data_IF_233298588789
#
_entry.id   IF_233298588789
#
_cell.length_a   1.000
_cell.length_b   1.000
_cell.length_c   1.000
_cell.angle_alpha   90.00
_cell.angle_beta   90.00
_cell.angle_gamma   90.00
#
_symmetry.space_group_name_H-M   'P 1'
#
loop_
_entity.id
_entity.type
_entity.pdbx_description
1 polymer ?
#
# COMPACT_ATOMS: atom_id res chain seq x y z
N UNK A 1 -0.60 43.17 5.00
CA UNK A 1 -0.85 44.29 5.37
C UNK A 1 1.33 44.68 4.93
N UNK A 2 1.16 45.89 3.85
CA UNK A 2 2.66 45.75 2.95
C UNK A 2 3.44 46.60 4.46
N UNK A 3 4.76 46.10 5.12
CA UNK A 3 5.57 46.68 5.83
C UNK A 3 5.97 48.15 5.64
N UNK A 4 6.10 48.34 3.72
CA UNK A 4 6.46 49.83 4.18
C UNK A 4 5.78 50.80 4.02
N UNK A 5 3.98 50.69 4.37
CA UNK A 5 3.20 51.29 4.26
C UNK A 5 2.43 51.65 5.57
N UNK A 6 3.46 51.08 7.05
CA UNK A 6 3.32 51.28 8.43
C UNK A 6 4.09 52.39 9.02
N UNK A 7 2.93 53.33 9.13
CA UNK A 7 3.97 54.27 10.15
C UNK A 7 3.53 54.07 11.51
N UNK A 8 5.22 54.37 12.63
CA UNK A 8 5.03 54.12 13.89
C UNK A 8 4.56 55.42 14.33
N UNK A 9 3.32 55.40 15.17
CA UNK A 9 2.75 57.10 15.30
C UNK A 9 3.89 57.56 16.67
N UNK A 10 3.64 58.71 15.98
CA UNK A 10 4.49 59.96 17.36
C UNK A 10 6.13 60.36 16.95
N UNK A 11 6.54 59.64 16.07
CA UNK A 11 7.60 60.42 15.14
C UNK A 11 7.38 60.56 13.26
N UNK A 12 7.32 60.66 12.49
CA UNK A 12 7.45 60.54 11.29
C UNK A 12 8.30 59.25 10.59
N UNK A 13 8.99 58.73 11.24
CA UNK A 13 10.05 57.96 11.58
C UNK A 13 9.54 56.85 11.13
N UNK A 14 9.93 56.47 9.56
CA UNK A 14 9.61 54.97 8.92
C UNK A 14 10.67 53.58 9.52
N UNK A 15 9.99 52.88 9.98
CA UNK A 15 10.23 51.42 10.51
C UNK A 15 11.79 51.34 10.11
N UNK A 16 11.75 51.43 9.16
CA UNK A 16 13.52 51.62 8.64
C UNK A 16 14.64 52.39 9.16
N UNK A 17 14.37 53.13 10.21
CA UNK A 17 14.85 54.22 11.09
C UNK A 17 14.75 54.09 12.18
N UNK A 18 14.03 53.15 12.85
CA UNK A 18 14.42 52.24 14.52
C UNK A 18 15.30 53.02 14.95
N UNK A 19 15.63 53.44 16.03
CA UNK A 19 16.90 53.07 16.91
C UNK A 19 17.56 52.29 16.84
N UNK A 20 18.91 51.81 16.78
CA UNK A 20 20.15 50.82 16.74
C UNK A 20 19.66 49.37 17.86
N UNK A 21 19.35 50.05 19.08
CA UNK A 21 19.16 49.08 19.94
C UNK A 21 18.11 48.27 20.07
N UNK A 22 16.77 48.93 19.01
CA UNK A 22 15.69 47.88 18.89
C UNK A 22 15.92 46.87 17.21
N UNK A 23 16.99 47.37 16.60
CA UNK A 23 16.84 46.37 15.48
C UNK A 23 18.12 45.24 15.99
N UNK A 24 18.49 45.33 17.49
CA UNK A 24 19.45 44.09 17.29
C UNK A 24 18.74 42.67 17.85
N UNK A 25 17.27 43.29 17.90
CA UNK A 25 16.52 41.81 18.30
C UNK A 25 15.99 41.48 17.43
N UNK A 26 15.78 41.92 16.29
CA UNK A 26 14.92 41.50 15.60
C UNK A 26 16.14 41.54 13.86
N UNK A 27 17.30 41.63 14.17
CA UNK A 27 18.52 41.11 13.23
C UNK A 27 18.65 40.31 13.13
N UNK A 28 18.60 39.63 14.11
CA UNK A 28 19.20 38.30 14.01
C UNK A 28 19.03 36.95 12.98
N UNK A 29 18.07 37.36 12.46
CA UNK A 29 17.41 36.30 11.67
C UNK A 29 17.56 36.83 9.98
N UNK A 30 18.55 37.22 9.10
CA UNK A 30 18.90 37.53 7.98
C UNK A 30 18.49 37.80 6.96
N UNK A 31 18.07 37.19 6.08
CA UNK A 31 17.22 37.32 4.45
C UNK A 31 15.94 36.81 5.11
N UNK A 32 15.41 36.58 6.31
CA UNK A 32 14.24 35.97 6.67
C UNK A 32 13.21 37.39 7.03
N UNK A 33 12.14 37.64 6.38
CA UNK A 33 11.23 38.46 6.68
C UNK A 33 9.88 38.06 7.87
N UNK A 34 9.71 37.64 8.74
CA UNK A 34 9.27 36.88 9.60
C UNK A 34 7.86 37.85 9.78
N UNK A 35 6.53 37.32 9.73
CA UNK A 35 5.80 37.88 9.98
C UNK A 35 5.56 38.41 11.76
N UNK A 36 5.75 39.62 12.10
CA UNK A 36 5.27 40.79 12.69
C UNK A 36 3.62 40.68 13.08
N UNK A 37 3.46 40.48 14.67
CA UNK A 37 1.99 40.80 14.97
C UNK A 37 2.33 42.61 15.58
N UNK A 38 0.99 43.08 15.54
CA UNK A 38 0.61 44.19 15.57
C UNK A 38 -0.53 44.25 16.46
N UNK A 39 -0.25 44.41 17.85
CA UNK A 39 -1.19 44.83 18.79
C UNK A 39 -1.80 46.23 18.95
N UNK A 40 -2.75 46.73 18.64
CA UNK A 40 -2.84 48.02 18.83
C UNK A 40 -4.27 47.98 20.28
N UNK A 41 -3.79 49.15 21.20
CA UNK A 41 -4.58 49.16 22.45
C UNK A 41 -4.53 50.39 22.53
N UNK A 42 -5.99 51.01 23.03
CA UNK A 42 -6.20 52.42 23.63
C UNK A 42 -5.98 52.43 24.67
N UNK A 43 -5.40 53.44 25.33
CA UNK A 43 -4.87 53.73 26.69
C UNK A 43 -5.62 54.95 27.28
N UNK A 44 -6.39 55.50 26.13
CA UNK A 44 -6.90 56.63 26.80
C UNK A 44 -7.33 57.24 25.18
N UNK A 45 -8.60 58.74 25.60
CA UNK A 45 -9.26 58.79 24.32
C UNK A 45 -8.12 59.23 23.28
N UNK A 46 -8.06 58.70 22.42
CA UNK A 46 -7.63 58.95 20.82
C UNK A 46 -6.22 58.63 21.40
N UNK A 47 -6.04 57.95 22.47
CA UNK A 47 -4.37 57.58 22.61
C UNK A 47 -4.37 56.00 22.30
N UNK A 48 -3.70 55.82 21.54
CA UNK A 48 -3.35 54.18 20.97
C UNK A 48 -1.76 54.36 21.09
N UNK A 49 -1.78 52.52 21.78
CA UNK A 49 -0.38 52.19 22.20
C UNK A 49 -0.49 50.55 20.88
N UNK A 50 0.82 50.91 20.07
CA UNK A 50 0.93 49.73 19.35
C UNK A 50 2.13 49.18 19.75
N UNK A 51 2.00 47.34 19.84
CA UNK A 51 3.05 46.52 20.14
C UNK A 51 3.59 45.82 19.13
N UNK A 52 4.48 45.87 18.20
CA UNK A 52 5.12 45.11 17.67
C UNK A 52 6.16 44.07 18.11
N UNK A 53 5.36 42.89 17.96
CA UNK A 53 6.81 41.45 17.90
C UNK A 53 6.53 40.92 16.95
N UNK A 54 7.72 39.90 16.84
CA UNK A 54 8.04 39.08 15.99
C UNK A 54 7.31 37.93 16.29
N UNK A 55 6.38 36.98 15.45
CA UNK A 55 5.83 35.69 15.84
C UNK A 55 6.58 34.70 15.77
N UNK A 56 6.73 33.76 17.18
CA UNK A 56 7.80 32.59 17.47
C UNK A 56 7.95 31.64 16.47
N UNK A 57 8.72 31.54 15.97
CA UNK A 57 8.77 30.16 15.14
C UNK A 57 7.71 28.77 16.06
N UNK A 58 6.61 28.34 15.27
CA UNK A 58 6.91 27.68 13.67
C UNK A 58 6.12 28.76 13.37
N UNK A 59 6.28 29.40 12.69
CA UNK A 59 5.70 30.22 11.62
C UNK A 59 4.40 28.97 10.76
N UNK A 60 3.23 28.65 11.27
CA UNK A 60 2.83 27.99 10.61
C UNK A 60 2.61 28.69 9.10
N UNK A 61 3.00 27.96 8.01
CA UNK A 61 3.09 28.11 6.72
C UNK A 61 1.61 28.68 6.22
N UNK A 62 1.50 29.59 5.81
CA UNK A 62 0.04 30.65 5.45
C UNK A 62 0.65 30.30 3.74
N UNK A 63 1.92 29.69 3.22
CA UNK A 63 1.64 29.44 1.73
C UNK A 63 1.64 27.71 1.57
N UNK A 64 0.22 27.57 1.46
CA UNK A 64 -0.17 26.53 1.62
C UNK A 64 0.02 25.42 0.12
N UNK A 65 1.43 25.44 0.06
CA UNK A 65 2.15 24.48 -0.82
C UNK A 65 1.69 22.83 -0.19
N UNK A 66 0.47 22.34 -0.40
CA UNK A 66 -0.76 21.15 0.42
C UNK A 66 0.42 19.97 0.27
N UNK A 67 1.41 19.73 -0.79
CA UNK A 67 2.46 19.12 -0.62
C UNK A 67 3.21 19.28 -2.28
N UNK A 68 4.99 19.29 -0.82
CA UNK A 68 6.05 18.87 -1.71
C UNK A 68 6.04 17.78 -3.00
N UNK A 69 6.64 18.57 -4.02
CA UNK A 69 6.57 17.06 -5.26
C UNK A 69 7.43 16.06 -4.49
N UNK A 70 8.03 16.17 -3.44
CA UNK A 70 8.92 14.55 -2.48
C UNK A 70 7.76 14.11 -2.22
N UNK A 71 6.98 14.87 -1.61
CA UNK A 71 5.83 13.85 -0.86
C UNK A 71 5.16 13.24 -1.69
N UNK A 72 4.38 13.95 -2.74
CA UNK A 72 3.72 12.95 -3.46
C UNK A 72 4.41 11.53 -4.56
N UNK A 73 6.07 12.34 -4.93
CA UNK A 73 6.92 11.18 -5.40
C UNK A 73 7.25 9.80 -4.19
N UNK A 74 7.02 10.41 -2.99
CA UNK A 74 7.07 9.08 -1.51
C UNK A 74 5.90 8.32 -2.11
N UNK A 75 4.70 9.21 -1.49
CA UNK A 75 3.27 8.58 -1.46
C UNK A 75 3.36 7.31 -3.22
N UNK A 76 3.75 7.85 -4.23
CA UNK A 76 3.20 7.04 -5.15
C UNK A 76 4.79 6.00 -5.13
N UNK A 77 5.44 5.98 -4.77
CA UNK A 77 6.43 5.08 -4.72
C UNK A 77 5.94 3.66 -3.45
N UNK A 78 5.54 4.52 -2.23
CA UNK A 78 5.00 3.11 -1.31
C UNK A 78 4.04 2.85 -2.01
N UNK A 79 3.14 3.41 -2.88
CA UNK A 79 1.52 2.84 -3.44
C UNK A 79 2.23 1.58 -4.33
N UNK A 80 3.21 1.98 -5.47
CA UNK A 80 3.26 1.26 -6.05
C UNK A 80 4.11 0.00 -5.69
N UNK A 81 5.34 0.21 -4.52
CA UNK A 81 5.40 -1.20 -3.83
C UNK A 81 4.31 -1.84 -3.11
N UNK A 82 3.63 -1.24 -2.03
CA UNK A 82 2.51 -1.91 -1.98
C UNK A 82 2.19 -2.78 -2.49
N UNK A 83 1.67 -2.20 -3.98
CA UNK A 83 0.50 -3.00 -4.88
C UNK A 83 1.45 -4.37 -5.98
N UNK A 84 3.11 -3.92 -6.04
CA UNK A 84 3.82 -5.18 -6.37
C UNK A 84 4.15 -6.17 -5.40
N UNK A 85 4.28 -5.97 -4.43
CA UNK A 85 4.41 -7.07 -3.45
C UNK A 85 3.09 -7.76 -2.99
N UNK A 86 1.75 -7.11 -2.55
CA UNK A 86 0.53 -7.77 -2.91
C UNK A 86 0.43 -8.38 -4.18
N UNK A 87 0.61 -8.13 -5.07
CA UNK A 87 0.34 -8.89 -6.54
C UNK A 87 1.41 -10.22 -6.85
N UNK A 88 2.57 -9.55 -6.12
CA UNK A 88 3.35 -10.78 -5.83
C UNK A 88 2.74 -11.81 -4.69
N UNK A 89 2.62 -11.69 -3.96
CA UNK A 89 2.05 -12.71 -2.95
C UNK A 89 0.49 -13.52 -3.29
N UNK A 90 -0.45 -12.38 -3.82
CA UNK A 90 -1.74 -12.98 -4.37
C UNK A 90 -0.82 -14.12 -5.82
N UNK A 91 -0.35 -13.65 -7.02
CA UNK A 91 0.15 -14.67 -7.57
C UNK A 91 0.61 -15.91 -7.48
N UNK A 92 1.36 -15.64 -5.86
CA UNK A 92 2.54 -16.97 -5.78
C UNK A 92 1.59 -17.58 -4.77
N UNK A 93 0.79 -17.51 -3.81
CA UNK A 93 -0.16 -18.00 -3.37
C UNK A 93 -1.65 -18.46 -3.74
N UNK A 94 -2.48 -17.56 -4.10
CA UNK A 94 -3.98 -17.80 -4.42
C UNK A 94 -3.80 -18.28 -6.19
N UNK A 95 -2.83 -18.08 -6.49
CA UNK A 95 -2.94 -18.69 -7.64
C UNK A 95 -3.04 -20.40 -7.77
N UNK A 96 -2.22 -20.82 -7.50
CA UNK A 96 -2.02 -22.27 -7.22
C UNK A 96 -2.87 -23.02 -6.44
N UNK A 97 -3.82 -22.72 -5.31
CA UNK A 97 -4.87 -22.63 -4.51
C UNK A 97 -6.35 -22.99 -5.44
N UNK A 98 -6.29 -21.69 -6.32
CA UNK A 98 -7.35 -21.77 -7.73
C UNK A 98 -7.35 -22.84 -8.50
N UNK A 99 -6.24 -23.47 -8.52
CA UNK A 99 -5.73 -24.02 -9.90
C UNK A 99 -5.89 -26.08 -9.10
N UNK A 100 -5.72 -26.47 -7.90
CA UNK A 100 -5.78 -27.15 -6.70
C UNK A 100 -7.09 -27.31 -6.55
N UNK A 101 -8.28 -26.11 -5.97
CA UNK A 101 -9.56 -26.38 -6.01
C UNK A 101 -10.21 -26.96 -7.66
N UNK A 102 -9.83 -26.40 -8.35
CA UNK A 102 -10.24 -26.53 -9.87
C UNK A 102 -10.15 -28.00 -10.53
N UNK A 103 -8.53 -28.56 -10.03
CA UNK A 103 -8.41 -30.30 -10.45
C UNK A 103 -9.07 -30.87 -9.10
N UNK A 104 -9.51 -30.55 -8.08
CA UNK A 104 -10.86 -30.98 -6.83
C UNK A 104 -12.00 -31.35 -7.76
N UNK A 105 -12.90 -30.67 -8.14
CA UNK A 105 -14.00 -30.42 -8.93
C UNK A 105 -13.84 -31.84 -9.55
N UNK A 106 -12.48 -30.91 -10.61
CA UNK A 106 -12.89 -32.59 -12.14
C UNK A 106 -12.42 -33.80 -11.50
N UNK A 107 -11.67 -34.28 -10.54
CA UNK A 107 -11.65 -35.58 -9.93
C UNK A 107 -12.80 -35.97 -9.14
N UNK A 108 -14.35 -35.30 -9.08
CA UNK A 108 -15.37 -35.61 -8.66
C UNK A 108 -16.07 -35.94 -10.07
N UNK A 109 -15.86 -35.49 -11.38
CA UNK A 109 -16.59 -35.39 -12.79
C UNK A 109 -15.81 -36.14 -13.47
N UNK A 110 -14.21 -36.37 -13.54
CA UNK A 110 -13.48 -37.28 -14.55
C UNK A 110 -12.34 -37.94 -14.04
N UNK A 111 -12.47 -38.96 -14.46
CA UNK A 111 -11.67 -40.03 -13.93
C UNK A 111 -9.86 -39.61 -14.07
N UNK A 112 -9.40 -38.47 -15.75
CA UNK A 112 -8.22 -37.89 -15.56
C UNK A 112 -8.39 -36.90 -15.08
N UNK A 113 -8.03 -36.71 -14.40
CA UNK A 113 -7.29 -34.97 -13.51
C UNK A 113 -5.64 -34.90 -13.65
N UNK A 114 -5.40 -33.61 -14.60
CA UNK A 114 -4.03 -33.42 -14.49
C UNK A 114 -3.34 -32.98 -13.25
N UNK A 115 -2.01 -33.33 -13.34
CA UNK A 115 -1.42 -33.48 -12.17
C UNK A 115 -1.47 -31.29 -11.83
N UNK A 116 -1.20 -31.25 -10.44
CA UNK A 116 -1.32 -29.99 -10.43
C UNK A 116 -0.04 -29.59 -10.02
N UNK A 117 0.92 -27.96 -10.45
CA UNK A 117 2.04 -27.91 -10.57
C UNK A 117 2.19 -27.59 -8.98
N UNK A 118 3.58 -28.07 -8.31
CA UNK A 118 3.83 -27.82 -6.90
C UNK A 118 4.96 -26.42 -6.61
N UNK A 119 3.43 -25.09 -6.97
CA UNK A 119 4.06 -24.04 -6.88
C UNK A 119 3.44 -23.46 -5.60
N UNK A 120 3.89 -22.13 -5.02
CA UNK A 120 3.94 -21.40 -3.96
C UNK A 120 4.71 -22.01 -2.78
N UNK A 121 4.28 -21.67 -1.59
CA UNK A 121 4.82 -21.42 0.03
C UNK A 121 4.87 -23.68 -0.25
N UNK A 122 5.94 -23.58 1.20
CA UNK A 122 6.21 -25.15 1.32
C UNK A 122 4.94 -26.02 1.79
N UNK A 123 3.79 -25.39 2.47
CA UNK A 123 2.48 -25.87 3.00
C UNK A 123 1.86 -26.15 1.86
N UNK A 124 1.74 -24.99 1.02
CA UNK A 124 1.42 -25.33 -0.21
C UNK A 124 1.62 -26.50 -1.16
N UNK A 125 2.87 -26.48 -1.40
CA UNK A 125 3.94 -27.38 -2.38
C UNK A 125 3.41 -28.84 -1.23
N UNK A 126 3.54 -29.01 0.17
CA UNK A 126 2.72 -30.16 0.80
C UNK A 126 1.33 -30.71 0.26
N UNK A 127 0.72 -30.25 0.60
CA UNK A 127 -0.20 -30.17 -0.24
C UNK A 127 -0.98 -31.01 -1.23
N UNK A 128 -0.42 -29.71 -2.24
CA UNK A 128 -0.57 -30.03 -3.70
C UNK A 128 -0.06 -31.51 -3.71
N UNK A 129 1.31 -31.46 -3.34
CA UNK A 129 2.25 -32.93 -3.38
C UNK A 129 1.16 -34.29 -2.96
N UNK A 130 0.55 -33.60 -1.85
CA UNK A 130 -0.26 -35.15 -1.12
C UNK A 130 -1.33 -35.44 -2.16
N UNK A 131 -1.90 -34.24 -2.44
CA UNK A 131 -3.12 -34.49 -3.63
C UNK A 131 -2.83 -35.55 -4.77
N UNK A 132 -1.89 -35.10 -5.60
CA UNK A 132 -1.54 -35.84 -6.91
C UNK A 132 -0.99 -37.18 -6.54
N UNK A 133 -0.43 -37.31 -5.32
CA UNK A 133 -0.32 -38.96 -4.81
C UNK A 133 -1.43 -39.34 -4.70
N UNK A 134 -2.60 -39.19 -3.97
CA UNK A 134 -4.12 -39.91 -4.15
C UNK A 134 -4.31 -39.73 -5.30
N UNK A 135 -4.81 -38.64 -6.35
CA UNK A 135 -5.08 -38.85 -7.25
C UNK A 135 -4.45 -39.98 -8.39
N UNK A 136 -3.13 -40.40 -7.88
CA UNK A 136 -2.30 -41.42 -8.83
C UNK A 136 -2.88 -43.01 -8.25
N UNK A 137 -3.46 -42.68 -6.93
CA UNK A 137 -3.38 -44.44 -6.46
C UNK A 137 -5.05 -44.57 -6.89
N UNK A 138 -5.59 -43.54 -7.03
CA UNK A 138 -7.22 -43.48 -7.61
C UNK A 138 -6.84 -44.07 -8.81
N UNK A 139 -6.33 -43.70 -9.87
CA UNK A 139 -6.46 -44.10 -10.71
C UNK A 139 -5.96 -44.93 -11.07
N UNK A 140 -4.74 -45.35 -10.26
CA UNK A 140 -4.21 -47.37 -10.26
C UNK A 140 -5.09 -48.05 -9.86
N UNK A 141 -6.11 -48.00 -8.95
CA UNK A 141 -7.21 -48.65 -8.33
C UNK A 141 -8.56 -48.85 -9.50
N UNK A 142 -8.21 -48.09 -10.39
CA UNK A 142 -9.87 -48.42 -11.02
C UNK A 142 -8.78 -49.22 -12.68
N UNK A 143 -7.90 -48.38 -13.20
CA UNK A 143 -7.22 -49.34 -13.64
C UNK A 143 -6.81 -50.97 -13.73
N UNK A 144 -6.55 -51.42 -12.37
CA UNK A 144 -7.20 -52.46 -11.54
C UNK A 144 -8.31 -53.34 -11.75
N UNK A 145 -9.17 -52.89 -11.34
CA UNK A 145 -10.59 -53.38 -11.89
C UNK A 145 -10.87 -53.90 -13.10
N UNK A 146 -10.84 -52.69 -14.02
CA UNK A 146 -10.81 -52.75 -15.49
C UNK A 146 -10.07 -53.98 -15.90
N UNK A 147 -8.74 -54.43 -15.60
CA UNK A 147 -7.94 -55.06 -15.66
C UNK A 147 -8.88 -56.82 -15.58
N UNK A 148 -9.25 -56.79 -14.30
CA UNK A 148 -9.54 -57.94 -13.67
C UNK A 148 -11.12 -58.40 -14.48
N UNK A 149 -11.88 -57.02 -14.76
CA UNK A 149 -13.28 -57.44 -15.55
C UNK A 149 -12.79 -57.82 -16.78
N UNK A 150 -11.59 -57.18 -17.73
CA UNK A 150 -11.44 -58.10 -18.72
C UNK A 150 -10.41 -59.15 -18.47
N UNK A 151 -10.33 -59.69 -17.58
CA UNK A 151 -9.58 -61.61 -17.51
C UNK A 151 -10.57 -61.94 -16.96
N UNK A 152 -11.89 -61.62 -16.51
CA UNK A 152 -13.05 -62.47 -16.01
C UNK A 152 -13.80 -62.38 -17.51
N UNK A 153 -13.90 -61.50 -18.27
CA UNK A 153 -14.83 -61.54 -19.56
C UNK A 153 -14.21 -62.04 -20.22
N UNK A 154 -12.86 -62.40 -20.29
CA UNK A 154 -11.73 -63.39 -21.01
C UNK A 154 -12.07 -64.88 -20.98
N UNK A 155 -12.20 -64.95 -19.67
CA UNK A 155 -12.18 -66.33 -18.96
C UNK A 155 -13.60 -66.88 -19.42
N UNK A 156 -14.63 -66.36 -18.92
CA UNK A 156 -16.02 -66.65 -19.51
C UNK A 156 -16.06 -66.72 -21.02
N UNK A 157 -15.31 -66.52 -21.91
CA UNK A 157 -16.00 -67.06 -23.34
C UNK A 157 -15.36 -68.02 -23.98
N UNK A 158 -14.57 -68.87 -22.93
CA UNK A 158 -13.75 -70.24 -23.36
C UNK A 158 -15.28 -71.02 -23.08
N UNK A 159 -15.89 -71.20 -21.61
CA UNK A 159 -16.75 -72.58 -21.80
C UNK A 159 -18.00 -72.05 -22.06
N UNK A 160 -18.39 -71.08 -22.67
CA UNK A 160 -19.91 -70.55 -23.55
C UNK A 160 -19.96 -71.64 -24.85
N UNK A 161 -19.16 -71.70 -25.47
CA UNK A 161 -18.46 -72.39 -27.13
C UNK A 161 -18.60 -73.90 -26.45
N UNK A 162 -18.52 -74.74 -25.58
CA UNK A 162 -18.75 -76.09 -25.32
C UNK A 162 -20.21 -76.14 -24.85
N UNK A 163 -21.12 -75.43 -25.12
CA UNK A 163 -22.30 -75.69 -24.67
C UNK A 163 -23.22 -75.43 -25.56
N UNK A 164 -22.84 -75.67 -26.89
CA UNK A 164 -23.26 -75.53 -28.51
C UNK A 164 -23.19 -77.48 -29.10
#
# INVERSE_FOLDING_TARGET
TQRDKLKVFNNELPIDELPLLWAHYSLSFGDLNPPILVMQVEVAQNEWFYLAAVLPAPYINLETNYFELRQWLTLLLSALMLLLCTWFIVRKEIQPIRELAKAATLMSSRLDVPEVSERGSNELKAAVRAFNKMNRRIDSHIKDREMLFSAISHDLKTPIACLK
#
